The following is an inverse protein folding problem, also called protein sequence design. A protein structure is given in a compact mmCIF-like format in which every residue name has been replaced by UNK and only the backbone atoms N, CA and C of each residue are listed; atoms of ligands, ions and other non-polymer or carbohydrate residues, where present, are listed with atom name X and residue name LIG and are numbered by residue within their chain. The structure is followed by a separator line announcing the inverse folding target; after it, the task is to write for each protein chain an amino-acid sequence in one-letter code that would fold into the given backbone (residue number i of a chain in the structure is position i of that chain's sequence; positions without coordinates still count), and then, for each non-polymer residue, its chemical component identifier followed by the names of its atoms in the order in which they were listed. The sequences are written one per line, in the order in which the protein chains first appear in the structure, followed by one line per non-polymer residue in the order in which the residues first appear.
data_IF_149823882484
#
_entry.id   IF_149823882484
#
_cell.length_a   1.000
_cell.length_b   1.000
_cell.length_c   1.000
_cell.angle_alpha   90.00
_cell.angle_beta   90.00
_cell.angle_gamma   90.00
#
_symmetry.space_group_name_H-M   'P 1'
#
loop_
_entity.id
_entity.type
_entity.pdbx_description
1 polymer ?
#
# COMPACT_ATOMS: atom_id res chain seq x y z
N UNK A 1 16.44 3.40 2.50
CA UNK A 1 15.53 4.46 2.70
C UNK A 1 14.77 4.77 0.89
N UNK A 2 13.50 4.53 0.51
CA UNK A 2 13.08 4.88 -0.96
C UNK A 2 12.12 5.87 -0.51
N UNK A 3 12.41 6.92 -1.65
CA UNK A 3 12.59 8.49 -2.14
C UNK A 3 12.17 8.55 -3.15
N UNK A 4 11.47 9.19 -3.60
CA UNK A 4 10.44 9.14 -5.12
C UNK A 4 10.01 10.98 -4.97
N UNK A 5 10.16 11.64 -6.25
CA UNK A 5 9.88 12.93 -6.51
C UNK A 5 8.76 12.38 -7.02
N UNK A 6 7.55 13.43 -6.92
CA UNK A 6 6.05 13.17 -6.92
C UNK A 6 5.91 14.92 -7.37
N UNK A 7 6.20 15.37 -8.44
CA UNK A 7 6.19 16.92 -9.37
C UNK A 7 7.28 17.29 -8.17
N UNK A 8 6.60 18.47 -7.70
CA UNK A 8 7.75 19.44 -6.80
C UNK A 8 8.48 19.25 -5.24
N UNK A 9 7.60 17.65 -4.49
CA UNK A 9 7.38 17.21 -3.69
C UNK A 9 8.23 15.64 -3.56
N UNK A 10 9.11 15.72 -2.65
CA UNK A 10 10.16 14.95 -2.62
C UNK A 10 9.53 13.87 -1.20
N UNK A 11 9.12 12.59 -2.10
CA UNK A 11 8.07 11.65 -0.79
C UNK A 11 9.06 10.79 -0.23
N UNK A 12 9.19 10.65 0.90
CA UNK A 12 10.14 9.07 1.52
C UNK A 12 9.17 8.44 1.98
N UNK A 13 8.98 7.05 1.89
CA UNK A 13 8.53 6.08 2.26
C UNK A 13 8.43 4.73 2.49
N UNK A 14 7.44 3.95 3.36
CA UNK A 14 8.48 2.27 3.57
C UNK A 14 6.96 1.69 3.91
N UNK A 15 6.35 0.43 3.46
CA UNK A 15 5.84 -0.52 4.29
C UNK A 15 6.06 -1.71 4.44
N UNK A 16 5.39 -2.00 5.00
CA UNK A 16 5.80 -3.67 5.40
C UNK A 16 4.51 -4.63 6.19
N UNK A 17 4.28 -5.82 6.24
CA UNK A 17 3.51 -6.66 6.86
C UNK A 17 4.00 -7.77 7.36
N UNK A 18 3.41 -8.21 8.59
CA UNK A 18 3.42 -9.35 9.31
C UNK A 18 2.31 -10.19 9.21
N UNK A 19 2.23 -11.42 9.48
CA UNK A 19 0.94 -12.86 9.65
C UNK A 19 0.56 -12.28 11.01
N UNK A 20 1.29 -11.31 11.92
CA UNK A 20 0.96 -11.68 13.12
C UNK A 20 1.17 -12.76 14.03
N UNK A 21 0.84 -13.10 15.29
CA UNK A 21 0.60 -14.55 15.91
C UNK A 21 -0.08 -15.16 16.14
N UNK A 22 -1.12 -15.03 15.51
CA UNK A 22 -2.57 -16.16 15.76
C UNK A 22 -2.89 -16.21 14.54
N UNK A 23 -2.33 -16.08 13.31
CA UNK A 23 -2.52 -16.23 11.70
C UNK A 23 -1.44 -17.45 11.01
N UNK A 24 -1.66 -18.41 10.49
CA UNK A 24 -0.90 -19.42 10.10
C UNK A 24 -0.93 -18.41 8.57
N UNK A 25 -1.68 -17.74 8.29
CA UNK A 25 -1.66 -16.93 6.80
C UNK A 25 -1.50 -15.08 6.57
N UNK A 26 -1.30 -14.86 6.03
CA UNK A 26 -0.99 -13.58 5.64
C UNK A 26 -1.99 -13.33 4.62
N UNK A 27 -3.23 -12.79 4.36
CA UNK A 27 -4.02 -12.46 4.07
C UNK A 27 -4.35 -10.66 3.46
N UNK A 28 -3.17 -9.95 4.30
CA UNK A 28 -2.91 -9.11 3.29
C UNK A 28 -2.01 -8.23 3.00
N UNK A 29 -2.05 -7.37 1.80
CA UNK A 29 -0.86 -7.03 0.87
C UNK A 29 -1.18 -5.31 1.05
N UNK A 30 0.10 -5.24 0.46
CA UNK A 30 0.27 -3.69 0.09
C UNK A 30 1.11 -3.44 -1.20
N UNK A 31 0.93 -2.16 -1.59
CA UNK A 31 1.93 -1.49 -2.39
C UNK A 31 2.40 -0.16 -2.53
N UNK A 32 3.60 -0.47 -2.80
CA UNK A 32 3.95 1.33 -3.30
C UNK A 32 4.94 1.30 -4.65
N UNK A 33 3.88 2.87 -5.12
CA UNK A 33 4.22 2.33 -6.92
C UNK A 33 4.44 4.24 -6.71
N UNK A 34 5.51 4.32 -6.56
CA UNK A 34 6.32 5.82 -6.46
C UNK A 34 6.07 6.28 -7.95
N UNK A 35 6.49 6.10 -8.90
CA UNK A 35 6.37 6.13 -10.06
C UNK A 35 4.89 6.90 -10.56
N UNK A 36 3.57 6.22 -9.67
CA UNK A 36 2.71 6.43 -9.63
C UNK A 36 1.76 7.54 -9.34
N UNK A 37 2.91 7.38 -7.78
CA UNK A 37 2.28 8.36 -6.85
C UNK A 37 1.79 7.63 -6.26
N UNK A 38 1.18 6.27 -5.73
CA UNK A 38 0.51 5.49 -5.29
C UNK A 38 0.44 4.37 -3.97
N UNK A 39 0.03 4.42 -3.08
CA UNK A 39 0.44 3.86 -2.18
C UNK A 39 -0.59 3.32 -1.56
N UNK A 40 -1.00 2.10 -1.29
CA UNK A 40 -2.06 1.06 -0.85
C UNK A 40 -1.89 -0.23 0.11
N UNK A 41 -3.04 -0.24 0.73
CA UNK A 41 -3.05 -1.32 1.94
C UNK A 41 -4.25 -2.12 1.36
N UNK A 42 -4.60 -3.50 1.26
CA UNK A 42 -5.25 -4.17 1.10
C UNK A 42 -5.45 -5.41 1.89
N UNK A 43 -6.53 -5.67 2.96
CA UNK A 43 -6.44 -6.96 3.51
C UNK A 43 -7.80 -7.74 3.10
N UNK A 44 -7.45 -9.11 3.20
CA UNK A 44 -7.93 -10.02 2.09
C UNK A 44 -9.20 -10.79 3.18
N UNK A 45 -9.98 -11.11 3.15
CA UNK A 45 -11.11 -11.97 3.79
C UNK A 45 -11.67 -13.12 3.08
N UNK A 46 -11.23 -14.32 4.08
CA UNK A 46 -11.91 -15.40 3.00
C UNK A 46 -11.28 -16.70 3.99
N UNK A 47 -11.82 -18.09 3.56
CA UNK A 47 -11.13 -19.44 4.24
C UNK A 47 -9.67 -19.58 3.31
N UNK A 48 -8.71 -19.73 4.09
CA UNK A 48 -7.76 -20.66 3.88
C UNK A 48 -6.65 -19.47 2.93
N UNK A 49 -6.55 -19.60 1.81
CA UNK A 49 -5.83 -18.97 0.78
C UNK A 49 -6.72 -18.05 -0.30
N UNK A 50 -7.78 -18.12 0.10
CA UNK A 50 -8.93 -17.17 -0.32
C UNK A 50 -8.76 -15.45 0.01
N UNK A 51 -8.32 -15.48 1.16
CA UNK A 51 -7.84 -13.81 1.15
C UNK A 51 -6.95 -13.23 0.86
N UNK A 52 -5.71 -14.06 0.79
CA UNK A 52 -4.37 -13.81 0.43
C UNK A 52 -4.70 -13.90 -1.15
N UNK A 53 -5.21 -14.37 -2.09
CA UNK A 53 -5.60 -14.40 -3.63
C UNK A 53 -6.51 -13.07 -3.86
N UNK A 54 -7.61 -12.35 -2.68
CA UNK A 54 -8.63 -11.45 -3.04
C UNK A 54 -7.78 -10.14 -2.61
N UNK A 55 -7.14 -10.19 -1.88
CA UNK A 55 -6.29 -8.95 -2.01
C UNK A 55 -4.82 -8.50 -2.46
N UNK A 56 -4.17 -9.45 -3.12
CA UNK A 56 -3.81 -9.14 -4.41
C UNK A 56 -4.66 -9.20 -5.63
N UNK A 57 -5.28 -9.54 -5.57
CA UNK A 57 -6.41 -9.41 -7.26
C UNK A 57 -6.71 -7.72 -7.00
N UNK A 58 -7.43 -7.48 -6.20
CA UNK A 58 -7.48 -6.01 -5.81
C UNK A 58 -6.17 -5.06 -5.64
N UNK A 59 -5.19 -5.69 -5.25
CA UNK A 59 -3.84 -4.58 -5.14
C UNK A 59 -3.57 -4.61 -6.91
N UNK A 60 -3.17 -5.49 -7.68
CA UNK A 60 -2.72 -5.83 -8.86
C UNK A 60 -4.00 -5.26 -9.52
N UNK A 61 -5.07 -5.16 -9.88
CA UNK A 61 -5.99 -4.09 -10.39
C UNK A 61 -6.22 -2.73 -10.30
N UNK A 62 -5.76 -2.15 -8.93
CA UNK A 62 -5.44 -0.89 -8.29
C UNK A 62 -4.26 -0.36 -9.31
N UNK A 63 -3.12 -1.43 -9.40
CA UNK A 63 -2.38 -0.81 -10.09
C UNK A 63 -2.19 -0.71 -11.01
N UNK A 64 -2.84 -1.46 -12.01
CA UNK A 64 -3.16 -1.68 -13.70
C UNK A 64 -3.91 -0.51 -14.59
N UNK A 65 -5.13 -0.64 -13.52
CA UNK A 65 -6.18 0.47 -14.06
C UNK A 65 -5.82 2.14 -13.68
N UNK A 66 -4.78 2.46 -12.77
CA UNK A 66 -4.18 3.85 -12.65
C UNK A 66 -3.00 3.83 -13.47
N UNK A 67 -2.39 2.96 -13.63
CA UNK A 67 -1.26 2.71 -15.06
C UNK A 67 -1.75 2.94 -16.09
N UNK A 68 -3.10 2.79 -16.46
CA UNK A 68 -3.94 2.70 -17.86
C UNK A 68 -4.53 4.37 -17.66
N UNK A 69 -4.46 5.00 -16.81
CA UNK A 69 -4.97 6.49 -16.08
C UNK A 69 -6.47 6.63 -15.75
N UNK A 70 -6.93 5.32 -15.07
CA UNK A 70 -8.10 5.66 -14.75
C UNK A 70 -8.24 6.35 -13.27
N UNK A 71 -9.18 6.90 -12.87
CA UNK A 71 -9.33 7.44 -11.38
C UNK A 71 -9.04 6.31 -10.23
N UNK A 72 -8.65 7.24 -8.93
CA UNK A 72 -8.59 6.09 -7.97
C UNK A 72 -9.73 5.10 -7.56
N UNK A 73 -11.17 6.12 -7.59
CA UNK A 73 -12.31 5.50 -7.19
C UNK A 73 -12.66 4.67 -8.17
N UNK A 74 -12.69 4.90 -9.63
CA UNK A 74 -12.91 3.78 -10.96
C UNK A 74 -12.09 2.73 -10.54
N UNK A 75 -10.83 2.78 -10.49
CA UNK A 75 -9.94 1.02 -10.10
C UNK A 75 -10.49 0.53 -8.79
N UNK A 76 -10.86 1.27 -8.21
CA UNK A 76 -11.02 0.26 -7.16
C UNK A 76 -12.79 -0.76 -7.44
N UNK A 77 -13.46 0.16 -8.03
CA UNK A 77 -14.71 0.23 -8.13
C UNK A 77 -14.69 -1.13 -9.22
N UNK A 78 -13.97 -0.87 -10.30
CA UNK A 78 -13.37 -1.99 -10.82
C UNK A 78 -12.72 -3.74 -10.24
N UNK A 79 -11.85 -3.02 -9.28
CA UNK A 79 -11.40 -4.63 -9.00
C UNK A 79 -12.46 -4.99 -8.16
N UNK A 80 -13.62 -4.77 -7.76
CA UNK A 80 -14.42 -5.32 -6.81
C UNK A 80 -15.35 -6.70 -8.42
N UNK A 81 -15.34 -5.86 -9.86
CA UNK A 81 -16.27 -6.61 -10.59
C UNK A 81 -15.03 -7.89 -11.49
N UNK A 82 -13.82 -7.60 -11.13
CA UNK A 82 -12.55 -8.26 -11.61
C UNK A 82 -12.76 -9.37 -10.55
N UNK A 83 -12.83 -9.04 -9.05
CA UNK A 83 -12.98 -10.19 -8.00
C UNK A 83 -13.99 -10.81 -8.28
N UNK A 84 -15.38 -10.50 -8.62
CA UNK A 84 -16.38 -11.28 -8.24
C UNK A 84 -16.23 -11.88 -9.91
N UNK A 85 -16.01 -11.42 -10.55
CA UNK A 85 -16.02 -12.86 -12.00
C UNK A 85 -14.47 -13.64 -11.38
N UNK A 86 -13.17 -13.61 -10.57
CA UNK A 86 -12.32 -14.33 -10.54
C UNK A 86 -13.62 -15.60 -8.88
N UNK A 87 -14.15 -15.12 -8.43
CA UNK A 87 -15.04 -16.03 -7.64
C UNK A 87 -16.41 -17.12 -8.46
N UNK A 88 -17.23 -15.90 -9.23
CA UNK A 88 -17.40 -17.09 -10.34
C UNK A 88 -17.01 -18.01 -11.34
N UNK A 89 -15.89 -18.12 -11.24
CA UNK A 89 -14.72 -19.23 -11.90
C UNK A 89 -14.41 -20.49 -10.97
N UNK A 90 -14.37 -20.13 -9.74
CA UNK A 90 -14.01 -21.08 -9.16
C UNK A 90 -14.52 -21.88 -8.34
N UNK A 91 -14.35 -23.10 -7.61
CA UNK A 91 -14.77 -23.92 -7.02
C UNK A 91 -15.69 -23.60 -6.16
N UNK A 92 -16.98 -23.56 -5.81
CA UNK A 92 -17.96 -22.99 -4.64
C UNK A 92 -17.27 -22.84 -3.10
N UNK A 93 -16.50 -23.90 -3.05
CA UNK A 93 -15.92 -24.37 -1.50
C UNK A 93 -14.78 -23.37 -1.21
N UNK A 94 -14.06 -23.11 -2.47
CA UNK A 94 -12.42 -22.62 -1.86
C UNK A 94 -12.89 -21.09 -2.74
N UNK A 95 -13.76 -20.77 -3.10
CA UNK A 95 -14.33 -19.09 -2.77
C UNK A 95 -15.41 -18.29 -1.87
N UNK A 96 -15.62 -19.21 -0.64
CA UNK A 96 -16.62 -18.62 0.26
C UNK A 96 -15.69 -17.97 0.81
N UNK A 97 -17.01 -16.45 1.13
CA UNK A 97 -16.45 -15.55 1.79
C UNK A 97 -15.21 -14.60 0.76
N UNK A 98 -14.43 -15.06 -0.11
CA UNK A 98 -13.71 -14.22 -0.87
C UNK A 98 -14.15 -13.07 -0.75
N UNK A 99 -13.02 -11.82 -0.62
CA UNK A 99 -13.16 -9.96 -0.24
C UNK A 99 -12.06 -9.91 -0.18
N UNK A 100 -11.95 -8.72 -0.18
CA UNK A 100 -10.69 -7.82 0.36
C UNK A 100 -11.40 -6.43 0.68
N UNK A 101 -10.81 -6.03 1.56
CA UNK A 101 -10.79 -4.29 1.92
C UNK A 101 -9.59 -3.89 1.25
N UNK A 102 -9.58 -2.21 0.83
CA UNK A 102 -8.67 -1.67 0.97
C UNK A 102 -8.93 0.09 0.98
N UNK A 103 -7.07 0.48 1.52
CA UNK A 103 -7.49 1.90 1.33
C UNK A 103 -6.13 2.25 0.36
N UNK A 104 -6.21 3.55 -0.26
CA UNK A 104 -5.56 3.63 -0.85
C UNK A 104 -4.95 5.40 -1.12
N UNK A 105 -3.67 6.02 -1.46
CA UNK A 105 -3.31 7.43 -1.71
C UNK A 105 -2.98 7.71 -2.50
N UNK A 106 -3.03 8.43 -3.55
CA UNK A 106 -2.42 8.83 -4.51
C UNK A 106 -2.12 10.46 -4.65
N UNK A 107 -1.22 10.40 -4.69
CA UNK A 107 -0.57 11.94 -4.51
C UNK A 107 0.34 12.51 -5.49
N UNK A 108 -0.32 13.63 -6.25
CA UNK A 108 0.10 14.40 -7.52
C UNK A 108 0.77 15.98 -7.04
N UNK A 109 2.00 16.33 -7.73
CA UNK A 109 2.39 17.23 -6.78
C UNK A 109 2.34 17.32 -5.21
N UNK A 110 1.52 18.24 -4.74
CA UNK A 110 0.90 18.69 -3.32
C UNK A 110 -0.64 17.89 -3.10
N UNK A 111 -0.94 17.88 -4.25
CA UNK A 111 -2.56 17.12 -4.55
C UNK A 111 -2.64 15.40 -3.97
N UNK A 112 -3.27 15.39 -3.29
CA UNK A 112 -3.86 14.06 -2.50
C UNK A 112 -5.53 13.38 -2.98
N UNK A 113 -5.58 12.62 -3.23
CA UNK A 113 -6.57 11.60 -2.96
C UNK A 113 -6.36 9.92 -1.96
N UNK A 114 -7.40 9.99 -1.20
CA UNK A 114 -7.49 8.86 -0.83
C UNK A 114 -8.92 8.18 -1.07
N UNK A 115 -8.90 7.35 -1.32
CA UNK A 115 -9.87 6.67 -1.27
C UNK A 115 -10.05 4.59 -0.67
N UNK A 116 -11.57 4.01 -0.25
CA UNK A 116 -10.94 2.81 -0.01
C UNK A 116 -12.77 2.41 0.46
N UNK A 117 -12.72 0.93 0.48
CA UNK A 117 -13.61 0.44 1.28
C UNK A 117 -12.97 -0.86 2.14
N UNK A 118 -13.95 -0.94 3.37
CA UNK A 118 -13.52 -1.67 4.12
C UNK A 118 -13.18 -0.76 5.25
N UNK A 119 -12.71 -1.60 6.17
CA UNK A 119 -12.55 -0.54 7.76
C UNK A 119 -11.08 -0.54 7.52
N UNK A 120 -10.13 -0.70 6.61
CA UNK A 120 -8.73 -0.42 6.47
C UNK A 120 -8.64 1.36 6.55
N UNK A 121 -7.30 1.83 7.08
CA UNK A 121 -7.48 2.90 7.09
C UNK A 121 -6.88 4.08 6.99
N UNK A 122 -7.29 5.59 6.33
CA UNK A 122 -5.66 6.20 6.18
C UNK A 122 -5.65 7.20 7.23
N UNK A 123 -4.89 7.68 7.67
CA UNK A 123 -4.37 8.79 8.65
C UNK A 123 -3.32 9.81 7.91
N UNK A 124 -3.35 11.03 8.42
CA UNK A 124 -3.12 12.07 7.97
C UNK A 124 -2.08 12.58 9.58
N UNK A 125 -0.66 12.96 9.56
CA UNK A 125 0.03 13.06 10.47
C UNK A 125 1.01 13.96 10.24
N UNK A 126 0.87 15.11 10.95
CA UNK A 126 1.52 16.55 10.95
C UNK A 126 1.80 16.97 12.32
N UNK A 127 1.83 16.46 13.22
CA UNK A 127 1.98 16.63 14.76
C UNK A 127 0.62 16.33 15.28
N UNK A 128 -0.59 16.05 14.66
CA UNK A 128 -1.49 15.44 15.50
C UNK A 128 -1.98 14.50 14.33
N UNK A 129 -2.59 13.55 15.08
CA UNK A 129 -3.15 12.22 14.02
C UNK A 129 -4.40 12.72 13.49
N UNK A 130 -4.94 12.45 12.54
CA UNK A 130 -6.40 12.75 11.77
C UNK A 130 -6.71 11.12 10.62
N UNK A 131 -7.44 10.88 11.55
CA UNK A 131 -8.13 9.63 10.46
C UNK A 131 -8.52 10.22 9.56
N UNK A 132 -8.69 10.09 8.12
CA UNK A 132 -9.38 10.76 6.92
C UNK A 132 -10.17 9.65 6.60
N UNK A 133 -10.31 8.20 6.29
CA UNK A 133 -11.45 7.33 6.23
C UNK A 133 -12.15 6.98 7.15
N UNK A 134 -13.58 6.93 7.09
CA UNK A 134 -14.53 6.17 7.78
C UNK A 134 -14.92 4.81 7.03
N UNK A 135 -14.73 4.19 8.52
CA UNK A 135 -14.83 2.53 8.19
C UNK A 135 -16.07 1.80 8.00
N UNK A 136 -16.22 1.40 6.83
CA UNK A 136 -17.29 0.50 5.97
C UNK A 136 -17.88 -0.15 7.41
N UNK A 137 -18.48 -0.22 8.58
CA UNK A 137 -18.85 -1.14 9.48
C UNK A 137 -20.08 -0.82 9.95
N UNK A 138 -20.80 -1.59 9.96
CA UNK A 138 -21.94 -1.73 10.80
C UNK A 138 -22.33 -1.03 12.26
N UNK A 139 -21.17 -0.71 13.15
CA UNK A 139 -20.88 0.20 14.17
C UNK A 139 -20.76 1.42 13.72
N UNK A 140 -20.68 2.00 12.76
CA UNK A 140 -19.96 3.01 12.05
C UNK A 140 -21.34 3.76 11.58
N UNK A 141 -22.16 2.74 11.00
CA UNK A 141 -23.46 2.63 10.87
C UNK A 141 -24.64 3.65 11.44
N UNK A 142 -24.03 2.65 12.71
CA UNK A 142 -25.66 2.58 13.69
C UNK A 142 -24.49 4.51 14.55
N UNK A 143 -23.58 4.57 14.56
CA UNK A 143 -23.11 5.72 15.07
C UNK A 143 -23.69 7.14 14.42
N UNK A 144 -23.41 6.77 12.78
CA UNK A 144 -24.02 7.83 11.97
C UNK A 144 -25.16 8.28 12.32
N UNK A 145 -26.42 6.98 12.47
CA UNK A 145 -27.64 7.54 13.03
C UNK A 145 -28.06 7.44 14.74
N UNK A 146 -27.05 7.47 15.42
CA UNK A 146 -27.43 8.39 16.84
C UNK A 146 -27.94 6.79 17.46
N UNK A 147 -27.64 5.55 16.95
CA UNK A 147 -28.15 4.81 17.46
C UNK A 147 -27.10 4.11 18.32
N UNK A 148 -26.05 4.13 18.97
CA UNK A 148 -25.40 3.96 19.58
C UNK A 148 -24.59 4.73 20.14
N UNK A 149 -23.67 5.05 21.56
CA UNK A 149 -22.74 5.69 21.57
C UNK A 149 -21.60 5.59 20.90
N UNK A 150 -20.39 6.47 21.44
CA UNK A 150 -19.12 5.94 20.88
C UNK A 150 -18.35 4.93 21.94
N UNK A 151 -18.99 5.09 23.43
CA UNK A 151 -18.13 4.32 24.14
C UNK A 151 -19.27 3.08 23.80
N UNK A 152 -19.98 2.69 23.40
CA UNK A 152 -21.04 1.53 23.48
C UNK A 152 -20.42 0.93 21.92
N UNK A 153 -19.79 1.70 20.99
CA UNK A 153 -19.21 1.26 19.66
C UNK A 153 -17.73 0.34 20.53
N UNK A 154 -17.07 0.90 20.57
CA UNK A 154 -15.83 0.00 21.17
C UNK A 154 -15.85 -1.31 21.56
N UNK A 155 -16.95 -1.80 22.36
CA UNK A 155 -17.25 -3.25 22.87
C UNK A 155 -18.14 -3.69 22.16
N UNK A 156 -18.85 -3.09 20.93
CA UNK A 156 -20.03 -3.91 20.12
C UNK A 156 -19.16 -5.52 19.31
N UNK A 157 -20.47 -6.01 19.88
CA UNK A 157 -20.43 -7.07 19.33
C UNK A 157 -20.12 -7.33 17.30
N UNK A 158 -20.81 -6.37 16.88
CA UNK A 158 -20.61 -6.20 15.29
C UNK A 158 -19.87 -5.12 14.99
N UNK A 159 -18.41 -4.79 15.82
CA UNK A 159 -17.28 -3.93 15.69
C UNK A 159 -16.55 -4.14 14.12
N UNK A 160 -16.38 -5.70 13.73
CA UNK A 160 -15.68 -6.29 12.52
C UNK A 160 -17.14 -6.85 11.47
N UNK A 161 -17.90 -5.99 11.73
CA UNK A 161 -18.99 -6.45 10.70
C UNK A 161 -19.41 -5.57 9.78
N UNK A 162 -17.90 -6.01 8.51
CA UNK A 162 -18.20 -4.71 7.18
C UNK A 162 -19.60 -4.58 6.81
N UNK A 163 -19.84 -3.27 5.96
CA UNK A 163 -20.89 -2.87 5.25
C UNK A 163 -20.38 -2.89 4.12
N UNK A 164 -19.04 -2.68 3.67
CA UNK A 164 -18.77 -3.24 2.10
C UNK A 164 -17.42 -3.41 2.38
N UNK A 165 -17.54 -4.45 1.39
CA UNK A 165 -15.74 -5.32 0.95
C UNK A 165 -16.07 -6.09 -0.53
N UNK A 166 -15.50 -5.92 -1.28
CA UNK A 166 -15.21 -5.79 -2.79
C UNK A 166 -15.10 -7.62 -2.52
N UNK A 167 -15.45 -8.23 -4.05
CA UNK A 167 -16.03 -9.59 -4.00
C UNK A 167 -17.51 -9.97 -3.34
N UNK A 168 -17.22 -9.70 -2.26
CA UNK A 168 -18.27 -10.42 -1.26
C UNK A 168 -19.61 -11.17 -1.80
N UNK A 169 -20.36 -9.76 -2.09
CA UNK A 169 -21.69 -9.30 -2.84
C UNK A 169 -21.72 -9.37 -4.43
N UNK A 170 -22.10 -9.70 -4.90
CA UNK A 170 -21.90 -9.76 -6.46
C UNK A 170 -22.90 -8.17 -6.82
N UNK A 171 -23.83 -8.36 -5.79
CA UNK A 171 -25.21 -6.92 -6.53
C UNK A 171 -24.97 -5.79 -5.41
N UNK A 172 -23.91 -6.19 -4.56
CA UNK A 172 -23.63 -5.20 -3.83
C UNK A 172 -22.84 -3.79 -4.97
N UNK A 173 -23.73 -2.31 -5.03
CA UNK A 173 -22.92 -1.44 -5.10
C UNK A 173 -21.74 -0.78 -4.81
N UNK A 174 -20.81 -1.20 -4.96
CA UNK A 174 -19.51 -0.37 -4.03
C UNK A 174 -19.20 1.20 -4.30
N UNK A 175 -19.58 1.79 -3.09
CA UNK A 175 -19.51 3.64 -2.97
C UNK A 175 -18.21 3.52 -2.34
N UNK A 176 -16.96 3.69 -3.18
CA UNK A 176 -15.58 3.93 -2.40
C UNK A 176 -15.29 5.34 -1.48
N UNK A 177 -15.42 5.34 -0.24
CA UNK A 177 -15.02 6.43 0.78
C UNK A 177 -14.00 7.63 -0.31
N UNK A 178 -14.14 8.82 -0.27
CA UNK A 178 -13.01 9.35 -1.17
C UNK A 178 -13.03 10.95 -0.27
N UNK A 179 -11.68 10.88 -0.16
CA UNK A 179 -10.87 12.43 0.25
C UNK A 179 -10.09 13.04 -0.52
N UNK A 180 -9.88 14.23 -0.51
CA UNK A 180 -8.95 15.21 -1.18
C UNK A 180 -8.57 16.01 -0.36
N UNK A 181 -7.10 16.31 -0.83
CA UNK A 181 -7.03 17.92 0.12
C UNK A 181 -5.25 18.03 -0.44
N UNK A 182 -5.03 18.64 0.05
CA UNK A 182 -3.19 19.27 0.19
C UNK A 182 -2.43 19.00 1.16
N UNK A 183 -0.91 18.35 0.30
CA UNK A 183 -0.40 17.64 1.80
C UNK A 183 0.84 19.23 2.17
N UNK A 184 1.16 19.33 2.90
CA UNK A 184 1.98 20.16 3.55
C UNK A 184 3.01 19.47 3.56
N UNK A 185 4.52 20.54 3.71
CA UNK A 185 5.77 19.94 4.31
C UNK A 185 5.32 19.78 6.11
N UNK A 186 6.04 18.67 6.09
CA UNK A 186 6.18 17.67 7.70
C UNK A 186 4.92 17.03 7.28
N UNK A 187 4.36 16.89 6.79
CA UNK A 187 2.96 15.62 7.15
C UNK A 187 2.64 14.93 5.86
N UNK A 188 2.90 13.89 7.06
CA UNK A 188 2.39 12.21 6.22
C UNK A 188 1.28 11.67 6.17
N UNK A 189 1.20 10.32 5.32
CA UNK A 189 0.24 9.64 5.89
C UNK A 189 0.69 8.04 6.20
N UNK A 190 -0.30 7.56 6.92
CA UNK A 190 -0.26 5.91 7.52
C UNK A 190 -1.48 5.46 6.78
N UNK A 191 -1.04 4.47 6.13
CA UNK A 191 -2.10 3.73 5.75
C UNK A 191 -1.80 2.11 6.11
N UNK A 192 -3.35 1.70 6.72
CA UNK A 192 -2.81 0.26 7.29
C UNK A 192 -4.14 -0.12 7.67
N UNK A 193 -3.82 -1.88 7.51
CA UNK A 193 -5.19 -2.61 7.70
C UNK A 193 -5.51 -2.63 8.96
N UNK A 194 -6.87 -3.22 9.87
CA UNK A 194 -7.32 -3.22 11.03
C UNK A 194 -6.32 -4.23 12.44
N UNK A 195 -5.90 -5.19 12.14
CA UNK A 195 -4.62 -5.91 12.51
C UNK A 195 -3.44 -4.35 13.59
N UNK A 196 -3.46 -3.70 12.94
CA UNK A 196 -2.59 -2.63 13.49
C UNK A 196 -3.56 -1.68 14.55
N UNK A 197 -5.18 -1.23 14.35
CA UNK A 197 -5.71 -0.38 14.82
C UNK A 197 -6.45 -1.21 16.10
N UNK A 198 -6.88 -2.46 15.75
CA UNK A 198 -7.61 -3.21 16.53
C UNK A 198 -6.55 -3.35 18.01
N UNK A 199 -5.00 -3.24 17.62
CA UNK A 199 -4.03 -3.34 18.87
C UNK A 199 -3.76 -1.96 19.64
N UNK A 200 -4.21 -1.10 18.75
CA UNK A 200 -3.11 -0.25 18.68
C UNK A 200 -4.01 1.56 19.03
N UNK A 201 -4.02 2.34 20.17
CA UNK A 201 -4.79 3.29 19.71
C UNK A 201 -4.28 4.15 19.15
N UNK A 202 -5.08 5.24 18.63
CA UNK A 202 -4.86 6.15 17.76
C UNK A 202 -3.66 6.96 18.41
N UNK A 203 -3.32 7.48 20.18
CA UNK A 203 -2.68 8.05 20.49
C UNK A 203 -1.12 7.15 20.87
N UNK A 204 -1.40 5.80 20.78
CA UNK A 204 0.34 5.32 20.50
C UNK A 204 0.71 5.47 18.89
N UNK A 205 -0.31 5.41 18.39
CA UNK A 205 0.18 5.42 16.82
C UNK A 205 0.34 6.73 16.51
N UNK A 206 -0.09 8.06 17.59
CA UNK A 206 0.54 9.43 17.02
C UNK A 206 2.48 9.31 17.60
N UNK A 207 2.28 8.78 18.93
CA UNK A 207 3.31 8.67 19.89
C UNK A 207 4.16 7.92 18.91
N UNK A 208 4.15 6.90 18.29
CA UNK A 208 5.23 5.96 17.40
C UNK A 208 5.32 7.30 15.95
N UNK A 209 4.54 7.77 15.52
CA UNK A 209 5.32 8.67 14.08
C UNK A 209 5.51 9.14 14.73
N UNK A 210 5.55 10.42 15.74
CA UNK A 210 6.11 11.40 16.51
C UNK A 210 8.37 11.21 16.87
N UNK A 211 7.81 9.97 17.42
CA UNK A 211 9.13 9.38 17.78
C UNK A 211 10.06 8.79 16.72
N UNK A 212 9.91 8.34 15.84
CA UNK A 212 10.67 7.97 15.12
C UNK A 212 10.67 8.70 13.58
N UNK A 213 11.78 9.17 13.25
CA UNK A 213 12.47 9.73 12.48
C UNK A 213 12.25 9.52 10.95
N UNK A 214 11.82 8.63 10.56
CA UNK A 214 12.26 7.98 8.94
C UNK A 214 11.35 6.86 9.24
N UNK A 215 10.42 6.46 7.46
CA UNK A 215 9.08 5.56 7.11
C UNK A 215 9.48 4.34 7.37
N UNK A 216 10.99 4.06 7.30
CA UNK A 216 10.78 2.83 7.71
C UNK A 216 11.38 2.69 9.11
N UNK A 217 11.78 2.64 10.46
CA UNK A 217 11.71 3.42 11.62
C UNK A 217 10.06 3.39 12.10
N UNK A 218 9.38 4.07 11.32
CA UNK A 218 7.75 4.21 12.15
C UNK A 218 7.13 2.46 11.66
N UNK A 219 7.31 2.58 10.65
CA UNK A 219 6.70 1.04 9.94
C UNK A 219 7.30 0.04 11.36
N UNK A 220 8.55 -0.06 11.31
CA UNK A 220 9.05 -0.97 12.17
C UNK A 220 8.79 -1.06 13.59
N UNK A 221 8.58 0.32 14.08
CA UNK A 221 7.63 0.34 15.14
C UNK A 221 6.10 -0.33 15.23
N UNK A 222 5.75 0.54 14.33
CA UNK A 222 4.65 0.04 14.96
C UNK A 222 3.70 -1.20 14.57
N UNK A 223 4.49 -1.62 13.32
CA UNK A 223 4.26 -3.50 13.08
C UNK A 223 4.88 -4.14 14.67
N UNK A 224 5.42 -3.72 15.22
CA UNK A 224 6.13 -4.68 16.50
C UNK A 224 5.42 -4.14 17.26
N UNK A 225 5.16 -3.00 17.68
CA UNK A 225 4.11 -2.57 18.90
C UNK A 225 2.84 -3.02 18.87
N UNK A 226 2.00 -3.41 17.70
CA UNK A 226 0.86 -4.44 17.60
C UNK A 226 1.43 -5.63 17.61
N UNK A 227 2.36 -6.88 17.34
CA UNK A 227 2.77 -7.50 17.58
C UNK A 227 2.98 -7.90 19.36
N UNK A 228 3.58 -6.60 20.12
CA UNK A 228 3.72 -6.73 20.77
C UNK A 228 2.64 -7.23 21.98
N UNK A 229 1.28 -6.31 21.27
CA UNK A 229 0.08 -6.36 22.16
C UNK A 229 -0.74 -7.54 21.87
N UNK A 230 -0.12 -8.18 21.45
CA UNK A 230 -0.78 -9.43 21.06
C UNK A 230 -0.75 -10.09 19.39
N UNK A 231 -1.15 -8.72 18.57
CA UNK A 231 -0.87 -9.49 17.00
C UNK A 231 -1.44 -10.56 16.67
N UNK A 232 -2.90 -10.29 17.13
CA UNK A 232 -3.73 -11.31 16.69
C UNK A 232 -4.54 -11.51 15.53
N UNK A 233 -4.02 -10.71 14.42
CA UNK A 233 -4.04 -10.55 13.28
C UNK A 233 -3.21 -9.79 12.28
N UNK A 234 -3.08 -10.31 10.87
CA UNK A 234 -2.44 -9.81 10.10
C UNK A 234 -2.06 -7.84 10.02
N UNK A 235 -0.96 -7.81 10.14
CA UNK A 235 -0.77 -5.93 9.96
C UNK A 235 -0.19 -5.62 8.93
N UNK A 236 -0.62 -5.09 7.99
CA UNK A 236 -0.05 -4.56 7.07
C UNK A 236 0.09 -3.14 7.37
N UNK A 237 1.30 -1.95 6.86
CA UNK A 237 1.56 -0.34 7.67
C UNK A 237 2.26 -0.46 6.07
N UNK A 238 1.46 0.86 5.88
CA UNK A 238 2.67 1.46 4.80
C UNK A 238 2.71 2.92 5.34
N UNK A 239 3.54 3.66 5.88
CA UNK A 239 4.12 5.57 5.62
C UNK A 239 4.44 6.00 4.28
N UNK A 240 4.24 7.45 4.10
CA UNK A 240 4.58 7.75 2.88
C UNK A 240 4.14 8.88 2.99
N UNK A 241 5.67 10.18 2.88
CA UNK A 241 5.11 11.74 3.30
C UNK A 241 6.30 12.69 3.06
N UNK A 242 6.33 13.66 3.47
CA UNK A 242 7.40 14.89 3.41
C UNK A 242 8.24 15.04 4.57
N UNK A 243 9.77 14.04 4.74
CA UNK A 243 10.36 13.62 5.81
C UNK A 243 11.43 14.82 5.65
N UNK A 244 11.96 15.57 6.80
CA UNK A 244 12.91 15.84 6.86
C UNK A 244 14.10 15.52 6.32
N UNK A 245 15.00 15.40 5.44
CA UNK A 245 16.48 14.73 4.78
C UNK A 245 17.25 14.95 6.18
N UNK A 246 17.56 13.84 7.15
CA UNK A 246 18.61 14.26 7.74
C UNK A 246 20.11 14.78 6.76
N UNK A 247 21.34 15.51 7.56
CA UNK A 247 22.37 15.63 6.95
C UNK A 247 22.49 14.00 5.86
N UNK A 248 22.68 12.71 7.32
CA UNK A 248 23.33 11.54 6.79
C UNK A 248 22.76 11.08 5.80
N UNK A 249 21.19 11.36 5.21
CA UNK A 249 20.40 10.54 4.11
C UNK A 249 21.13 11.58 2.99
N UNK A 250 20.99 12.53 3.34
CA UNK A 250 22.06 13.50 1.88
C UNK A 250 23.23 13.19 1.61
N UNK A 251 24.11 12.69 2.45
CA UNK A 251 24.85 11.81 1.90
C UNK A 251 24.94 10.78 1.16
N UNK A 252 24.14 9.99 1.96
CA UNK A 252 23.74 8.01 1.67
C UNK A 252 23.57 8.45 -0.12
N UNK A 253 22.27 9.66 0.00
CA UNK A 253 21.84 9.98 -1.18
C UNK A 253 22.75 10.38 -2.61
N UNK A 254 23.53 11.17 -2.19
CA UNK A 254 24.49 11.89 -3.16
C UNK A 254 25.71 10.25 -3.79
N UNK A 255 25.78 9.68 -2.74
CA UNK A 255 27.09 8.58 -2.67
C UNK A 255 26.35 7.50 -3.90
N UNK A 256 25.09 7.39 -4.07
CA UNK A 256 24.45 6.37 -5.01
C UNK A 256 24.39 6.81 -5.60
N UNK A 257 24.38 7.95 -5.83
CA UNK A 257 23.98 8.99 -7.37
C UNK A 257 25.62 8.38 -8.10
N UNK A 258 26.68 8.76 -7.10
CA UNK A 258 28.07 8.97 -7.90
C UNK A 258 28.13 7.45 -8.27
N UNK A 259 27.52 6.67 -7.75
CA UNK A 259 27.45 5.11 -8.01
C UNK A 259 27.07 4.67 -9.17
N UNK A 260 26.06 4.93 -8.94
CA UNK A 260 25.04 4.98 -10.64
C UNK A 260 25.96 5.50 -11.53
N UNK A 261 26.03 6.87 -11.62
CA UNK A 261 27.12 7.64 -12.99
C UNK A 261 28.52 6.71 -13.12
N UNK A 262 28.77 6.54 -12.06
CA UNK A 262 30.45 5.78 -12.29
C UNK A 262 29.88 4.32 -13.35
N UNK A 263 29.23 3.11 -12.73
CA UNK A 263 28.65 2.03 -13.61
C UNK A 263 27.87 2.29 -15.24
N UNK A 264 27.14 3.89 -15.01
CA UNK A 264 26.84 4.06 -16.27
C UNK A 264 28.08 4.62 -17.11
N UNK A 265 28.97 5.08 -16.44
CA UNK A 265 29.99 5.75 -17.23
C UNK A 265 31.19 4.28 -18.25
N UNK A 266 31.04 3.26 -17.09
CA UNK A 266 31.89 2.17 -17.27
C UNK A 266 31.22 1.17 -18.52
N UNK A 267 29.88 1.51 -18.53
CA UNK A 267 28.95 0.37 -19.78
C UNK A 267 29.17 1.07 -21.23
N UNK A 268 29.40 2.63 -21.16
CA UNK A 268 29.76 3.31 -22.29
C UNK A 268 30.69 3.32 -22.97
N UNK A 269 32.13 2.60 -22.44
CA UNK A 269 33.58 2.05 -22.45
C UNK A 269 33.39 0.91 -23.05
N UNK A 270 32.97 0.31 -23.71
CA UNK A 270 32.85 -1.18 -24.47
C UNK A 270 33.69 -0.76 -25.67
N UNK A 271 34.88 -1.47 -25.71
CA UNK A 271 36.33 -0.62 -26.79
C UNK A 271 36.14 -0.95 -28.39
N UNK A 272 35.78 -0.13 -29.13
CA UNK A 272 35.51 -0.47 -30.35
C UNK A 272 36.18 -1.49 -31.24
N UNK A 273 37.36 -1.89 -30.57
CA UNK A 273 38.64 -2.71 -31.20
C UNK A 273 37.84 -4.15 -31.07
N UNK A 274 37.10 -4.83 -30.04
CA UNK A 274 36.50 -5.93 -29.84
C UNK A 274 35.67 -6.21 -30.70
N UNK A 275 34.50 -5.27 -31.06
CA UNK A 275 33.97 -5.42 -32.13
C UNK A 275 33.92 -5.27 -33.49
N UNK A 276 35.34 -4.87 -33.69
CA UNK A 276 36.51 -4.60 -35.12
C UNK A 276 37.11 -6.74 -35.22
N UNK A 277 37.49 -6.82 -33.98
CA UNK A 277 38.23 -8.18 -34.10
C UNK A 277 37.04 -9.38 -34.88
N UNK A 278 35.89 -9.39 -33.61
CA UNK A 278 34.89 -10.41 -33.84
C UNK A 278 34.65 -10.00 -35.54
N UNK A 279 34.35 -9.14 -36.35
CA UNK A 279 33.82 -8.67 -37.42
C UNK A 279 35.04 -9.48 -38.22
N UNK A 280 36.33 -9.28 -38.67
CA UNK A 280 37.21 -9.85 -39.12
C UNK A 280 37.22 -11.64 -39.12
N UNK A 281 37.57 -11.83 -38.24
CA UNK A 281 37.18 -13.25 -37.38
C UNK A 281 36.39 -14.21 -38.41
N UNK A 282 34.80 -13.16 -38.18
CA UNK A 282 33.58 -13.92 -38.77
C UNK A 282 33.96 -13.71 -40.52
N UNK A 283 34.30 -12.72 -41.18
CA UNK A 283 34.99 -12.48 -42.60
C UNK A 283 36.41 -13.68 -43.07
N UNK A 284 37.03 -13.97 -42.15
CA UNK A 284 37.63 -15.20 -42.26
C UNK A 284 37.62 -16.39 -42.43
N UNK A 285 36.29 -16.70 -41.61
CA UNK A 285 35.95 -18.04 -41.53
C UNK A 285 35.02 -18.30 -42.95
N UNK A 286 34.17 -17.27 -43.04
CA UNK A 286 33.69 -17.11 -44.57
C UNK A 286 33.99 -17.12 -45.62
N UNK A 287 35.56 -16.89 -45.69
CA UNK A 287 37.21 -17.27 -46.88
C UNK A 287 37.18 -18.42 -46.73
N UNK A 288 37.01 -19.29 -45.80
CA UNK A 288 37.46 -20.56 -45.29
C UNK A 288 36.77 -21.56 -45.91
N UNK A 289 35.48 -21.31 -46.15
CA UNK A 289 34.33 -22.21 -46.53
C UNK A 289 33.80 -22.27 -47.92
N UNK A 290 35.02 -21.33 -48.90
CA UNK A 290 34.41 -21.23 -49.99
C UNK A 290 35.81 -21.38 -50.82
#
# INVERSE_FOLDING_TARGET
MDCTQVGDISLQYAGDTDAGSRRDHNEDCFATEPRLGLWLVADGVGGHAAGEVASDLVRSTIIERVTAGDSLVDAITLSHDVLVREIEQREVASALGMGSTVVAVKVNGSEYEVAWVGDSRAYLFGGQLQQLTTDHTRVNELLAHGAITPEQAHNHRDRHVLTQCLGVDKNLQITPGRVTGTLKPGEQFLLCSDGLTDELSDTVIAGLLATNKSPKSQVDALIRAALDMGGNDNVSVVVVGDFELSEQDLETTHNRRRSSDASRSRREKFPFKVLALLTALCLLALWLLQ
#
